data_IF_085589859170
#
_entry.id   IF_085589859170
#
_cell.length_a   1.000
_cell.length_b   1.000
_cell.length_c   1.000
_cell.angle_alpha   90.00
_cell.angle_beta   90.00
_cell.angle_gamma   90.00
#
_symmetry.space_group_name_H-M   'P 1'
#
loop_
_entity.id
_entity.type
_entity.pdbx_description
1 polymer ?
#
# COMPACT_ATOMS: atom_id res chain seq x y z
N UNK A 1 8.23 -0.85 -1.00
CA UNK A 1 8.98 -1.28 0.05
C UNK A 1 10.40 -1.01 -0.44
N UNK A 2 10.98 -1.29 -1.18
CA UNK A 2 12.65 -0.82 -1.57
C UNK A 2 12.60 0.52 -1.90
N UNK A 3 11.94 1.41 -2.96
CA UNK A 3 11.65 2.49 -2.79
C UNK A 3 11.40 2.98 -1.34
N UNK A 4 10.00 3.89 -1.19
CA UNK A 4 9.70 4.98 -0.63
C UNK A 4 10.01 4.43 1.15
N UNK A 5 10.29 3.30 1.09
CA UNK A 5 10.53 2.37 2.84
C UNK A 5 11.94 2.21 2.71
N UNK A 6 12.99 2.22 1.45
CA UNK A 6 14.27 2.14 1.67
C UNK A 6 14.77 0.63 2.33
N UNK A 7 14.13 -0.33 2.26
CA UNK A 7 14.04 -1.52 2.65
C UNK A 7 15.38 -2.60 2.20
N UNK A 8 16.12 -3.30 2.35
CA UNK A 8 16.75 -4.42 1.99
C UNK A 8 15.78 -5.26 1.21
N UNK A 9 16.95 -5.99 0.42
CA UNK A 9 15.60 -6.97 -0.10
C UNK A 9 15.80 -8.09 1.18
N UNK A 10 15.91 -8.77 1.86
CA UNK A 10 15.92 -9.54 3.06
C UNK A 10 15.03 -9.16 4.13
N UNK A 11 14.59 -7.53 3.68
CA UNK A 11 13.86 -6.92 4.70
C UNK A 11 12.61 -6.76 4.28
N UNK A 12 12.30 -6.98 2.49
CA UNK A 12 11.43 -6.91 2.09
C UNK A 12 10.50 -8.08 2.15
N UNK A 13 11.48 -9.32 2.04
CA UNK A 13 11.08 -10.88 1.82
C UNK A 13 10.69 -10.95 3.66
N UNK A 14 10.95 -10.76 4.63
CA UNK A 14 10.56 -11.04 6.02
C UNK A 14 9.21 -10.48 5.88
N UNK A 15 9.16 -9.37 5.50
CA UNK A 15 8.08 -8.29 5.58
C UNK A 15 7.09 -8.66 4.82
N UNK A 16 6.98 -8.76 3.89
CA UNK A 16 6.13 -9.86 2.85
C UNK A 16 5.52 -10.60 3.25
N UNK A 17 6.22 -11.73 3.75
CA UNK A 17 5.48 -13.15 4.62
C UNK A 17 5.10 -12.88 5.86
N UNK A 18 5.20 -11.63 6.62
CA UNK A 18 4.09 -11.32 7.64
C UNK A 18 2.96 -10.67 7.41
N UNK A 19 3.02 -9.84 6.21
CA UNK A 19 1.77 -8.90 5.79
C UNK A 19 1.11 -9.96 5.09
N UNK A 20 1.86 -10.87 4.30
CA UNK A 20 0.36 -11.44 3.26
C UNK A 20 0.36 -12.62 4.49
N UNK A 21 0.37 -12.87 5.37
CA UNK A 21 -0.05 -14.31 6.29
C UNK A 21 -1.80 -13.43 7.16
N UNK A 22 -1.30 -12.18 7.44
CA UNK A 22 -2.35 -11.24 7.95
C UNK A 22 -3.49 -11.17 6.77
N UNK A 23 -3.24 -10.53 5.39
CA UNK A 23 -4.06 -10.06 4.12
C UNK A 23 -4.56 -10.84 4.07
N UNK A 24 -4.17 -11.74 3.33
CA UNK A 24 -4.45 -13.34 2.79
C UNK A 24 -5.08 -14.51 3.53
N UNK A 25 -5.78 -13.85 4.77
CA UNK A 25 -6.57 -15.03 5.50
C UNK A 25 -8.11 -14.92 4.61
N UNK A 26 -8.93 -15.83 3.99
CA UNK A 26 -9.92 -16.09 3.26
C UNK A 26 -11.18 -15.61 4.02
N UNK A 27 -11.83 -14.86 3.86
CA UNK A 27 -13.09 -14.51 4.47
C UNK A 27 -13.84 -16.32 4.48
N UNK A 28 -14.62 -16.56 5.43
CA UNK A 28 -15.45 -17.31 5.55
C UNK A 28 -16.40 -17.53 4.72
N UNK A 29 -16.10 -19.03 3.98
CA UNK A 29 -17.10 -18.85 2.89
C UNK A 29 -18.70 -19.26 2.63
N UNK A 30 -19.53 -17.58 2.83
CA UNK A 30 -20.68 -17.47 2.89
C UNK A 30 -21.33 -18.12 1.54
N UNK A 31 -22.08 -19.17 1.81
CA UNK A 31 -23.23 -19.73 0.54
C UNK A 31 -23.49 -19.06 -0.80
N UNK A 32 -23.12 -17.77 -1.02
CA UNK A 32 -23.65 -16.95 -1.99
C UNK A 32 -22.23 -17.31 -3.15
N UNK A 33 -22.72 -16.66 -4.36
CA UNK A 33 -21.57 -16.90 -5.52
C UNK A 33 -21.08 -15.44 -5.13
N UNK A 34 -19.44 -15.18 -5.34
CA UNK A 34 -18.79 -14.17 -5.48
C UNK A 34 -19.15 -12.84 -4.56
N UNK A 35 -18.31 -12.59 -3.36
CA UNK A 35 -18.84 -11.98 -2.29
C UNK A 35 -18.59 -10.31 -2.87
N UNK A 36 -19.52 -9.09 -3.30
CA UNK A 36 -19.02 -8.44 -3.88
C UNK A 36 -18.18 -7.61 -2.61
N UNK A 37 -17.58 -8.14 -1.54
CA UNK A 37 -16.44 -7.32 -0.91
C UNK A 37 -14.97 -7.97 -1.22
N UNK A 38 -14.90 -8.99 -2.12
CA UNK A 38 -13.61 -9.32 -2.17
C UNK A 38 -13.85 -11.02 -1.87
N UNK A 39 -12.90 -11.75 -1.54
CA UNK A 39 -12.12 -12.81 -1.09
C UNK A 39 -11.71 -12.65 0.22
N UNK A 40 -10.79 -11.33 0.07
CA UNK A 40 -9.79 -11.17 1.42
C UNK A 40 -10.55 -9.66 1.76
N UNK A 41 -9.97 -9.63 2.88
CA UNK A 41 -10.60 -8.75 4.03
C UNK A 41 -9.29 -7.17 3.90
N UNK A 42 -9.85 -6.30 3.05
CA UNK A 42 -9.40 -4.84 2.95
C UNK A 42 -8.87 -4.38 3.94
N UNK A 43 -9.55 -4.51 5.32
CA UNK A 43 -9.06 -3.80 6.71
C UNK A 43 -7.97 -4.42 7.06
N UNK A 44 -7.90 -5.52 6.86
CA UNK A 44 -6.53 -6.65 7.22
C UNK A 44 -5.40 -6.34 6.83
N UNK A 45 -5.76 -5.86 5.05
CA UNK A 45 -4.35 -6.20 3.98
C UNK A 45 -4.29 -4.37 4.31
N UNK A 46 -5.05 -3.07 4.72
CA UNK A 46 -4.64 -2.35 5.10
C UNK A 46 -3.68 -1.97 6.74
N UNK A 47 -4.48 -3.02 7.72
CA UNK A 47 -3.89 -2.84 9.00
C UNK A 47 -2.04 -3.52 8.78
N UNK A 48 -1.91 -4.59 7.80
CA UNK A 48 -0.40 -5.39 7.49
C UNK A 48 0.08 -4.04 7.28
N UNK A 49 -0.44 -3.06 5.77
CA UNK A 49 0.37 -2.18 5.61
C UNK A 49 1.28 -1.34 6.23
N UNK A 50 -0.03 -0.77 7.21
CA UNK A 50 0.38 0.27 8.18
C UNK A 50 1.36 -0.10 9.23
N UNK A 51 0.92 -1.54 9.45
CA UNK A 51 2.48 -1.71 10.47
C UNK A 51 3.57 -1.92 9.45
N UNK A 52 3.51 -2.69 8.48
CA UNK A 52 4.83 -2.41 7.64
C UNK A 52 5.66 -1.28 7.41
N UNK A 53 4.50 -0.31 7.51
CA UNK A 53 5.16 1.15 7.08
C UNK A 53 6.10 1.44 8.59
N UNK A 54 5.44 1.60 9.55
CA UNK A 54 5.67 1.55 10.76
C UNK A 54 6.57 0.89 11.28
N UNK A 55 7.03 -0.27 11.09
CA UNK A 55 7.92 -0.98 11.29
C UNK A 55 9.16 -0.77 10.49
N UNK A 56 9.41 -0.51 9.27
CA UNK A 56 10.25 0.30 8.34
C UNK A 56 10.23 1.47 8.05
N UNK A 57 9.82 2.81 8.60
CA UNK A 57 9.64 3.72 8.23
C UNK A 57 11.52 4.06 8.17
N UNK A 58 11.76 4.77 7.34
CA UNK A 58 13.21 5.12 7.07
C UNK A 58 13.81 6.42 7.69
N UNK A 59 13.59 6.86 8.85
CA UNK A 59 13.79 7.64 9.75
C UNK A 59 15.24 7.51 10.98
N UNK A 60 16.05 7.80 11.10
CA UNK A 60 17.11 7.56 12.03
C UNK A 60 16.99 6.83 13.13
N UNK A 61 16.00 7.56 13.89
CA UNK A 61 15.34 6.29 14.94
C UNK A 61 15.06 5.52 14.70
N UNK A 62 13.89 5.36 13.58
CA UNK A 62 13.49 3.96 13.80
C UNK A 62 14.20 3.05 13.18
N UNK A 63 15.41 3.19 12.00
CA UNK A 63 16.67 2.46 11.73
C UNK A 63 17.63 2.30 13.18
N UNK A 64 18.14 2.90 13.99
CA UNK A 64 18.69 2.43 14.93
C UNK A 64 17.96 1.68 16.19
N UNK A 65 16.64 1.75 16.62
CA UNK A 65 16.25 0.67 17.01
C UNK A 65 15.43 -0.29 16.05
N UNK A 66 15.50 -0.70 14.87
CA UNK A 66 15.73 -1.86 14.26
C UNK A 66 17.52 -2.51 14.32
N UNK A 67 17.81 -2.16 14.22
CA UNK A 67 19.31 -2.07 14.38
C UNK A 67 19.86 -2.93 15.45
N UNK A 68 19.46 -2.11 17.02
CA UNK A 68 19.36 -2.78 18.36
C UNK A 68 18.14 -3.82 18.46
N UNK A 69 17.83 -4.52 17.10
CA UNK A 69 16.81 -5.58 17.36
C UNK A 69 15.36 -5.57 18.00
N UNK A 70 15.02 -4.30 17.94
CA UNK A 70 13.59 -4.17 19.00
C UNK A 70 12.78 -3.33 17.60
N UNK A 71 11.61 -4.11 17.56
CA UNK A 71 10.43 -3.58 16.76
C UNK A 71 10.17 -2.23 17.06
N UNK A 72 9.59 -1.46 15.62
CA UNK A 72 9.01 0.16 15.96
C UNK A 72 7.85 0.01 15.40
N UNK A 73 6.69 -1.30 15.31
CA UNK A 73 5.56 -1.21 14.34
C UNK A 73 4.70 -0.86 15.76
N UNK A 74 4.67 -0.81 17.00
CA UNK A 74 4.28 0.10 18.22
C UNK A 74 4.44 1.52 18.30
N UNK A 75 5.94 2.03 18.29
CA UNK A 75 6.11 3.13 18.70
C UNK A 75 6.81 3.96 17.58
N UNK A 76 6.59 3.60 16.45
CA UNK A 76 6.89 4.73 15.11
C UNK A 76 5.31 5.31 14.82
N UNK A 77 5.63 6.28 15.09
CA UNK A 77 4.25 7.21 15.06
C UNK A 77 3.86 7.43 13.09
N UNK A 78 4.95 7.03 12.43
CA UNK A 78 4.50 7.07 10.57
C UNK A 78 4.05 6.84 10.23
N UNK A 79 2.46 5.95 10.70
CA UNK A 79 1.53 5.01 9.86
C UNK A 79 1.13 6.05 9.13
N UNK A 80 0.82 7.00 9.15
CA UNK A 80 0.00 7.76 8.08
C UNK A 80 0.96 8.93 7.55
N UNK A 81 2.76 8.21 6.93
CA UNK A 81 3.40 9.41 6.41
C UNK A 81 2.89 9.40 4.99
N UNK A 82 3.09 10.57 4.13
CA UNK A 82 2.56 10.60 3.38
C UNK A 82 3.80 9.78 2.09
N UNK A 83 3.23 9.15 0.87
CA UNK A 83 3.72 8.70 0.03
C UNK A 83 4.47 9.74 -0.49
N UNK A 84 4.54 10.85 -0.89
CA UNK A 84 5.34 12.17 -1.79
C UNK A 84 6.32 12.44 -0.89
N UNK A 85 7.30 12.09 -1.15
CA UNK A 85 8.73 13.10 -0.39
C UNK A 85 9.68 12.99 -2.03
N UNK A 86 10.14 14.20 -2.19
CA UNK A 86 10.98 14.46 -3.35
C UNK A 86 12.47 14.46 -2.36
N UNK A 87 12.43 13.96 -1.23
CA UNK A 87 14.21 13.64 -0.68
C UNK A 87 14.64 12.06 -0.71
N UNK A 88 13.59 11.09 -0.87
CA UNK A 88 13.49 9.67 -0.95
C UNK A 88 13.54 9.53 -2.74
N UNK A 89 13.98 8.25 -2.62
CA UNK A 89 14.35 7.46 -3.86
C UNK A 89 12.96 7.70 -4.67
N UNK A 90 13.16 8.34 -6.04
CA UNK A 90 12.05 8.30 -7.05
C UNK A 90 11.11 6.87 -7.27
N UNK A 91 10.06 7.16 -6.65
CA UNK A 91 9.43 5.57 -6.92
C UNK A 91 8.00 6.10 -7.59
N UNK A 92 7.60 5.46 -8.15
CA UNK A 92 5.89 5.34 -8.93
C UNK A 92 5.37 4.09 -8.44
N UNK A 93 3.96 4.37 -8.16
CA UNK A 93 3.13 3.08 -8.09
C UNK A 93 1.75 3.53 -8.77
N UNK A 94 1.60 2.32 -9.58
CA UNK A 94 0.18 2.50 -10.48
C UNK A 94 -1.18 1.95 -10.22
N UNK A 95 -2.09 2.70 -10.23
CA UNK A 95 -3.53 2.17 -9.68
C UNK A 95 -4.18 2.50 -11.13
N UNK A 96 -5.63 1.83 -10.94
CA UNK A 96 -6.70 2.22 -12.10
C UNK A 96 -7.65 3.10 -11.52
N UNK A 97 -8.46 3.80 -12.09
CA UNK A 97 -9.68 4.26 -11.47
C UNK A 97 -10.68 3.45 -11.96
N UNK A 98 -11.58 2.84 -10.94
CA UNK A 98 -12.47 1.70 -10.82
C UNK A 98 -13.65 2.31 -11.88
N UNK A 99 -14.08 3.77 -11.80
CA UNK A 99 -14.74 3.98 -13.15
C UNK A 99 -14.53 3.92 -14.52
N UNK A 100 -13.37 3.72 -14.53
CA UNK A 100 -12.41 3.72 -16.07
C UNK A 100 -11.78 2.90 -16.10
N UNK A 101 -12.05 1.54 -16.34
CA UNK A 101 -10.81 0.78 -16.23
C UNK A 101 -9.83 0.59 -18.15
N UNK A 102 -10.49 1.63 -18.57
CA UNK A 102 -9.58 1.00 -19.91
C UNK A 102 -9.12 2.69 -20.13
N UNK A 103 -8.96 3.26 -18.76
CA UNK A 103 -8.63 4.68 -19.07
C UNK A 103 -6.86 4.59 -19.11
N UNK A 104 -6.04 5.39 -19.08
CA UNK A 104 -4.28 4.98 -18.59
C UNK A 104 -4.52 5.31 -16.94
N UNK A 105 -3.47 4.68 -16.22
CA UNK A 105 -3.15 4.35 -14.81
C UNK A 105 -3.51 6.02 -14.24
N UNK A 106 -3.18 6.02 -13.10
CA UNK A 106 -2.81 7.24 -12.42
C UNK A 106 -1.78 6.59 -11.68
N UNK A 107 -0.42 7.42 -11.60
CA UNK A 107 1.04 7.22 -11.03
C UNK A 107 1.04 8.37 -10.00
N UNK A 108 1.03 7.35 -8.96
CA UNK A 108 0.92 8.36 -7.58
C UNK A 108 2.69 7.98 -7.81
N UNK A 109 3.96 9.01 -7.68
CA UNK A 109 4.72 9.10 -7.98
C UNK A 109 5.36 10.29 -6.20
N UNK A 110 6.60 9.67 -5.87
CA UNK A 110 7.69 10.48 -5.11
C UNK A 110 7.71 11.40 -5.14
N UNK A 111 7.87 12.36 -6.21
CA UNK A 111 8.41 13.33 -7.26
C UNK A 111 7.22 14.44 -7.82
N UNK A 112 6.36 13.81 -7.57
CA UNK A 112 5.34 14.72 -8.33
C UNK A 112 5.07 15.92 -6.91
N UNK A 113 4.13 17.07 -7.41
CA UNK A 113 3.68 18.35 -6.91
C UNK A 113 2.63 18.98 -7.08
N UNK A 114 1.74 18.15 -7.67
CA UNK A 114 0.19 18.03 -8.50
C UNK A 114 -0.48 17.85 -6.83
N UNK A 115 -1.66 18.87 -6.72
CA UNK A 115 -2.40 18.91 -5.44
C UNK A 115 -3.53 17.60 -5.61
N UNK A 116 -4.00 17.06 -6.61
CA UNK A 116 -4.91 16.11 -6.92
C UNK A 116 -5.04 15.16 -5.98
N UNK A 117 -3.12 14.20 -5.80
CA UNK A 117 -2.55 13.54 -5.03
C UNK A 117 -1.83 13.39 -4.24
N UNK A 118 -1.71 15.16 -3.78
CA UNK A 118 -0.80 15.77 -2.91
C UNK A 118 -2.09 15.08 -1.18
N UNK A 119 -1.04 14.59 -0.43
CA UNK A 119 -1.58 13.97 0.96
C UNK A 119 -1.35 12.81 1.21
N UNK A 120 -1.76 12.12 -0.06
CA UNK A 120 -2.00 10.22 -0.08
C UNK A 120 -0.68 9.79 0.55
N UNK A 121 -1.13 9.04 1.87
CA UNK A 121 0.02 8.16 2.61
C UNK A 121 0.65 7.06 1.62
N UNK A 122 1.46 6.46 2.68
CA UNK A 122 2.46 5.03 1.63
C UNK A 122 0.80 4.45 2.05
N UNK A 123 0.28 4.01 3.19
CA UNK A 123 -0.51 2.89 2.98
C UNK A 123 -1.55 2.86 1.95
N UNK A 124 -2.25 3.76 1.93
CA UNK A 124 -3.28 4.34 0.91
C UNK A 124 -2.87 3.66 -0.58
N UNK A 125 -1.62 4.73 -1.33
CA UNK A 125 -1.11 4.15 -2.33
C UNK A 125 -0.73 2.31 -2.39
N UNK A 126 -0.20 1.97 -1.55
CA UNK A 126 -0.03 0.52 -1.61
C UNK A 126 -1.54 -0.38 -1.26
N UNK A 127 -2.31 0.01 -0.59
CA UNK A 127 -3.86 -0.42 -0.91
C UNK A 127 -4.28 -0.03 -2.60
N UNK A 128 -4.00 0.70 -2.98
CA UNK A 128 -4.64 1.47 -4.10
C UNK A 128 -4.45 0.12 -5.46
N UNK A 129 -2.71 -0.09 -5.70
CA UNK A 129 -2.21 -1.13 -6.03
C UNK A 129 -2.14 -2.35 -5.99
N UNK A 130 -2.69 -2.31 -4.43
CA UNK A 130 -2.96 -3.90 -4.74
C UNK A 130 -4.92 -4.55 -4.46
N UNK A 131 -5.42 -3.03 -5.06
CA UNK A 131 -6.99 -3.72 -4.49
C UNK A 131 -7.47 -4.29 -5.81
N UNK A 132 -6.46 -5.74 -5.47
CA UNK A 132 -7.10 -6.90 -7.14
C UNK A 132 -8.22 -6.66 -7.22
N UNK A 133 -9.28 -6.98 -8.04
CA UNK A 133 -10.47 -7.28 -8.64
C UNK A 133 -10.59 -8.63 -8.28
N UNK A 134 -11.99 -8.69 -7.64
CA UNK A 134 -12.36 -10.15 -7.01
C UNK A 134 -11.27 -10.28 -5.74
N UNK A 135 -10.78 -10.28 -5.48
CA UNK A 135 -9.70 -10.79 -4.27
C UNK A 135 -9.92 -9.15 -3.05
N UNK A 136 -10.05 -8.09 -3.07
CA UNK A 136 -10.26 -7.08 -2.24
C UNK A 136 -10.83 -5.60 -3.26
N UNK A 137 -11.91 -5.16 -1.91
CA UNK A 137 -12.63 -4.04 -2.43
C UNK A 137 -11.70 -3.16 -3.06
N UNK A 138 -12.32 -2.08 -3.68
CA UNK A 138 -11.68 -1.03 -4.13
C UNK A 138 -11.14 0.36 -3.21
N UNK A 139 -10.85 1.22 -3.35
CA UNK A 139 -9.88 2.15 -1.93
C UNK A 139 -10.16 3.36 -2.78
N UNK A 140 -10.83 4.47 -1.63
CA UNK A 140 -11.00 6.58 -1.84
C UNK A 140 -9.86 6.27 -1.70
N UNK A 141 -8.65 7.15 -2.63
CA UNK A 141 -7.54 8.21 -1.88
C UNK A 141 -7.46 9.85 -2.62
N UNK A 142 -7.24 10.38 -2.26
CA UNK A 142 -7.12 11.44 -2.72
C UNK A 142 -8.17 12.67 -2.17
N UNK A 143 -8.08 14.07 -2.62
CA UNK A 143 -9.14 15.24 -2.28
C UNK A 143 -10.32 14.70 -2.72
N UNK A 144 -11.05 14.34 -3.92
CA UNK A 144 -12.04 13.91 -4.56
C UNK A 144 -12.49 12.31 -4.44
N UNK A 145 -11.69 11.72 -3.29
CA UNK A 145 -12.49 10.51 -3.15
C UNK A 145 -12.35 9.28 -4.52
N UNK A 146 -11.48 9.45 -5.01
CA UNK A 146 -11.32 8.70 -6.60
C UNK A 146 -11.34 7.21 -5.96
N UNK A 147 -12.56 6.24 -6.48
CA UNK A 147 -11.72 5.03 -6.17
C UNK A 147 -10.76 4.04 -7.19
N UNK A 148 -10.12 3.36 -6.45
CA UNK A 148 -8.74 3.18 -7.37
C UNK A 148 -8.84 1.31 -6.83
N UNK A 149 -8.44 0.59 -8.29
CA UNK A 149 -8.14 -0.96 -8.26
C UNK A 149 -7.09 -0.86 -8.59
N UNK A 150 -6.74 -2.51 -8.41
CA UNK A 150 -5.55 -2.61 -9.52
C UNK A 150 -4.72 -2.38 -10.45
N UNK A 151 -3.55 -2.37 -10.98
CA UNK A 151 -3.30 -2.13 -12.41
C UNK A 151 -3.51 -2.92 -12.88
N UNK A 152 -3.57 -4.25 -12.91
CA UNK A 152 -3.53 -5.80 -13.54
C UNK A 152 -4.52 -5.45 -14.62
N UNK A 153 -5.27 -4.44 -14.96
CA UNK A 153 -5.54 -3.95 -16.53
C UNK A 153 -4.87 -3.82 -17.30
N UNK A 154 -3.71 -4.35 -17.98
CA UNK A 154 -2.56 -4.17 -18.60
C UNK A 154 -1.60 -3.40 -18.19
N UNK A 155 -1.10 -2.95 -16.87
CA UNK A 155 -0.44 -1.98 -16.25
C UNK A 155 0.35 -2.43 -15.24
N UNK A 156 0.92 -3.41 -15.22
CA UNK A 156 0.63 -4.66 -14.33
C UNK A 156 2.73 -4.94 -14.13
N UNK A 157 3.11 -4.16 -15.59
CA UNK A 157 4.26 -4.07 -15.41
C UNK A 157 5.38 -2.78 -15.68
N UNK A 158 5.38 -1.65 -14.70
CA UNK A 158 5.69 0.10 -14.85
C UNK A 158 6.53 0.14 -15.25
#
# INVERSE_FOLDING_TARGET
MLGRLRMTVDECIRAYRSMAERAFTPKRMTLLPASPSGAFSAKALEAAIRDTVKEFYPVAECVARRAGGHSTASTCVHGEAEFRDPSCTSTVVLAITKDNVGARPTLFTTYDTSSSLGGCTIWQVARATSAATTFFKPIRVGRDGIEFVDAGFGHNNP
#
